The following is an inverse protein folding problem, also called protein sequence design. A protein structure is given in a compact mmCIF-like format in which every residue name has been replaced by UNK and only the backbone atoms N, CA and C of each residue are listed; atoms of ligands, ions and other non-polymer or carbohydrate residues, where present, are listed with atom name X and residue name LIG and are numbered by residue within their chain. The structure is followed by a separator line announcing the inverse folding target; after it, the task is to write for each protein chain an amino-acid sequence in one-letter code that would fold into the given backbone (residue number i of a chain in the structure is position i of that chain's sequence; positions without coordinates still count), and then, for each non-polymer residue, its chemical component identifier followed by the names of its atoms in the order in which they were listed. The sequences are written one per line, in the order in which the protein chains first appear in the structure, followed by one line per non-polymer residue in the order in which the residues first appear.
data_IF_376358219368
#
_entry.id   IF_376358219368
#
_cell.length_a   1.000
_cell.length_b   1.000
_cell.length_c   1.000
_cell.angle_alpha   90.00
_cell.angle_beta   90.00
_cell.angle_gamma   90.00
#
_symmetry.space_group_name_H-M   'P 1'
#
loop_
_entity.id
_entity.type
_entity.pdbx_description
1 polymer ?
#
# COMPACT_ATOMS: atom_id res chain seq x y z
N UNK A 1 22.17 14.08 1.69
CA UNK A 1 21.70 13.57 3.04
C UNK A 1 21.48 14.40 4.23
N UNK A 2 20.57 15.58 3.99
CA UNK A 2 20.19 16.59 5.09
C UNK A 2 18.53 16.23 5.58
N UNK A 3 17.89 14.93 5.06
CA UNK A 3 17.06 13.88 5.51
C UNK A 3 17.20 13.88 7.27
N UNK A 4 17.72 14.48 7.92
CA UNK A 4 18.00 14.69 9.48
C UNK A 4 17.80 15.76 10.01
N UNK A 5 16.53 16.91 9.19
CA UNK A 5 16.06 17.87 9.91
C UNK A 5 15.84 17.87 11.53
N UNK A 6 16.45 17.86 12.21
CA UNK A 6 15.92 17.92 13.86
C UNK A 6 14.65 17.98 13.98
N UNK A 7 13.91 17.36 15.02
CA UNK A 7 12.72 17.78 15.22
C UNK A 7 12.00 19.46 15.46
N UNK A 8 11.47 19.81 14.87
CA UNK A 8 11.47 21.59 14.84
C UNK A 8 10.44 22.23 14.22
N UNK A 9 10.53 23.73 14.31
CA UNK A 9 9.35 24.27 13.40
C UNK A 9 9.66 24.43 11.84
N UNK A 10 10.39 23.56 11.25
CA UNK A 10 10.95 23.65 10.05
C UNK A 10 10.87 22.08 9.23
N UNK A 11 10.41 21.06 10.21
CA UNK A 11 10.25 19.99 9.74
C UNK A 11 9.25 19.49 8.47
N UNK A 12 10.20 19.18 7.60
CA UNK A 12 9.53 18.80 5.98
C UNK A 12 8.35 17.24 6.43
N UNK A 13 7.26 17.37 5.45
CA UNK A 13 5.99 16.50 5.63
C UNK A 13 5.72 16.26 4.57
N UNK A 14 5.06 14.73 4.44
CA UNK A 14 4.68 14.05 3.47
C UNK A 14 3.02 13.76 3.26
N UNK A 15 1.88 14.39 2.45
CA UNK A 15 0.80 13.98 2.12
C UNK A 15 0.31 12.84 1.55
N UNK A 16 -0.34 11.96 1.55
CA UNK A 16 -0.74 10.68 0.61
C UNK A 16 -2.07 10.79 0.35
N UNK A 17 -2.30 10.78 -0.75
CA UNK A 17 -4.22 10.15 -1.10
C UNK A 17 -4.04 9.38 -2.23
N UNK A 18 -5.15 8.03 -1.66
CA UNK A 18 -5.36 7.20 -2.36
C UNK A 18 -6.32 7.81 -3.72
N UNK A 19 -6.65 7.32 -4.51
CA UNK A 19 -8.24 7.23 -5.65
C UNK A 19 -7.60 5.92 -6.32
N UNK A 20 -9.32 4.94 -5.39
CA UNK A 20 -9.65 3.73 -6.03
C UNK A 20 -10.81 3.57 -6.32
N UNK A 21 -11.32 4.98 -7.24
CA UNK A 21 -12.42 4.96 -7.71
C UNK A 21 -12.32 4.12 -9.43
N UNK A 22 -11.40 3.73 -9.52
CA UNK A 22 -11.05 3.19 -10.96
C UNK A 22 -10.68 1.14 -10.77
N UNK A 23 -10.84 1.07 -9.26
CA UNK A 23 -10.34 -0.11 -8.68
C UNK A 23 -12.25 -1.10 -8.75
N UNK A 24 -12.10 -2.48 -9.02
CA UNK A 24 -12.86 -2.86 -9.15
C UNK A 24 -13.31 -3.62 -7.91
N UNK A 25 -14.54 -3.50 -6.67
CA UNK A 25 -14.24 -4.37 -5.47
C UNK A 25 -14.90 -3.16 -4.31
N UNK A 26 -15.28 -1.85 -4.93
CA UNK A 26 -15.77 -0.59 -3.63
C UNK A 26 -14.40 -0.40 -2.97
N UNK A 27 -13.42 -0.52 -2.92
CA UNK A 27 -12.13 -0.05 -2.38
C UNK A 27 -12.39 1.53 -2.15
N UNK A 28 -11.99 1.91 -0.72
CA UNK A 28 -12.51 3.12 -0.56
C UNK A 28 -10.81 3.82 -0.38
N UNK A 29 -10.82 5.01 -0.70
CA UNK A 29 -10.20 6.46 -1.14
C UNK A 29 -9.47 6.52 0.52
N UNK A 30 -7.72 6.56 0.75
CA UNK A 30 -7.50 6.76 2.05
C UNK A 30 -6.24 7.41 1.98
N UNK A 31 -5.92 8.49 2.98
CA UNK A 31 -5.58 9.57 3.08
C UNK A 31 -4.54 9.84 4.45
N UNK A 32 -3.30 9.79 4.32
CA UNK A 32 -2.15 10.10 5.31
C UNK A 32 -1.52 10.55 5.38
N UNK A 33 -0.58 11.22 6.46
CA UNK A 33 0.60 12.20 6.40
C UNK A 33 1.52 11.63 7.63
N UNK A 34 2.87 12.15 7.28
CA UNK A 34 3.95 12.22 8.03
C UNK A 34 5.17 13.23 7.43
N UNK A 35 6.03 12.73 8.08
CA UNK A 35 7.49 13.88 8.37
C UNK A 35 8.49 12.81 7.37
N UNK A 36 9.33 13.44 7.11
CA UNK A 36 10.04 13.21 6.02
C UNK A 36 11.69 11.77 6.76
N UNK A 37 11.16 11.79 8.25
CA UNK A 37 12.36 10.77 8.80
C UNK A 37 11.85 9.53 9.17
N UNK A 38 12.08 9.04 7.44
CA UNK A 38 11.68 7.27 7.74
C UNK A 38 9.91 7.21 6.81
N UNK A 39 9.12 6.36 6.81
CA UNK A 39 8.15 5.81 6.46
C UNK A 39 7.12 6.60 7.00
N UNK A 40 6.92 7.59 5.83
CA UNK A 40 5.75 8.59 6.40
C UNK A 40 4.11 7.83 6.30
N UNK A 41 4.03 7.48 5.13
CA UNK A 41 2.84 6.82 4.91
C UNK A 41 2.31 5.06 3.97
N UNK A 42 1.85 4.61 4.99
CA UNK A 42 1.54 3.08 4.44
C UNK A 42 0.16 2.72 4.13
N UNK A 43 -0.24 2.56 3.07
CA UNK A 43 -1.68 1.65 2.82
C UNK A 43 -1.60 0.39 2.53
N UNK A 44 -2.50 -0.02 3.15
CA UNK A 44 -2.65 -1.42 3.35
C UNK A 44 -4.01 -2.05 2.50
N UNK A 45 -4.45 -2.76 1.46
CA UNK A 45 -5.87 -3.22 1.07
C UNK A 45 -5.59 -4.49 0.72
N UNK A 46 -6.87 -5.32 1.51
CA UNK A 46 -7.15 -6.85 1.03
C UNK A 46 -8.11 -7.06 0.07
N UNK A 47 -7.34 -7.38 -0.84
CA UNK A 47 -8.11 -8.03 -2.23
C UNK A 47 -9.11 -9.37 -2.14
N UNK A 48 -8.43 -10.51 -1.26
CA UNK A 48 -9.06 -11.69 -1.24
C UNK A 48 -8.97 -11.64 0.60
N UNK A 49 -10.19 -11.11 1.24
CA UNK A 49 -10.34 -11.41 2.86
C UNK A 49 -9.80 -12.94 3.73
N UNK A 50 -10.11 -13.68 2.98
CA UNK A 50 -10.21 -15.04 3.85
C UNK A 50 -9.13 -16.01 2.96
N UNK A 51 -8.27 -15.06 2.19
CA UNK A 51 -6.73 -15.36 2.16
C UNK A 51 -5.91 -15.46 3.22
N UNK A 52 -5.45 -16.64 3.82
CA UNK A 52 -3.89 -16.09 4.75
C UNK A 52 -3.40 -17.16 4.36
N UNK A 53 -2.77 -17.02 3.34
CA UNK A 53 -1.58 -18.04 2.65
C UNK A 53 -1.04 -19.24 3.19
N UNK A 54 -2.29 -19.49 4.08
CA UNK A 54 -1.64 -21.19 4.26
C UNK A 54 -2.70 -22.34 3.43
N UNK A 55 -2.34 -23.42 3.53
CA UNK A 55 -3.24 -24.68 2.65
C UNK A 55 -4.33 -24.69 3.38
N UNK A 56 -5.39 -24.50 2.39
CA UNK A 56 -6.78 -24.48 2.77
C UNK A 56 -7.84 -26.36 3.01
N UNK A 57 -7.74 -26.65 3.41
CA UNK A 57 -8.28 -27.83 3.45
C UNK A 57 -9.70 -28.28 3.71
N UNK A 58 -10.78 -29.37 3.01
CA UNK A 58 -11.63 -28.94 3.01
C UNK A 58 -12.39 -30.45 2.40
N UNK A 59 -13.51 -31.10 3.11
CA UNK A 59 -13.98 -32.01 2.76
C UNK A 59 -15.40 -32.27 1.91
N UNK A 60 -16.22 -33.18 1.03
CA UNK A 60 -17.04 -32.90 0.30
C UNK A 60 -18.23 -31.60 -0.18
N UNK A 61 -16.76 -31.22 -1.12
CA UNK A 61 -16.67 -30.28 -1.92
C UNK A 61 -16.28 -30.22 -3.56
N UNK A 62 -17.01 -29.63 -4.33
CA UNK A 62 -16.62 -29.64 -5.71
C UNK A 62 -15.24 -29.17 -6.04
N UNK A 63 -14.38 -29.60 -6.54
CA UNK A 63 -13.16 -29.04 -7.40
C UNK A 63 -13.52 -27.10 -8.11
N UNK A 64 -14.61 -27.65 -8.44
CA UNK A 64 -15.24 -26.16 -8.94
C UNK A 64 -15.68 -25.20 -7.95
N UNK A 65 -16.16 -25.77 -6.66
CA UNK A 65 -16.29 -24.90 -5.71
C UNK A 65 -15.55 -24.19 -4.89
N UNK A 66 -14.16 -25.08 -4.49
CA UNK A 66 -13.06 -24.90 -4.68
C UNK A 66 -12.53 -23.41 -5.24
N UNK A 67 -12.90 -23.41 -6.48
CA UNK A 67 -12.38 -22.18 -7.57
C UNK A 67 -13.06 -21.25 -7.62
N UNK A 68 -14.20 -21.74 -7.35
CA UNK A 68 -15.15 -20.44 -7.06
C UNK A 68 -15.39 -19.62 -5.64
N UNK A 69 -14.38 -20.47 -4.89
CA UNK A 69 -14.54 -19.28 -3.74
C UNK A 69 -13.47 -18.47 -3.80
N UNK A 70 -11.89 -18.54 -4.71
CA UNK A 70 -10.84 -18.09 -4.89
C UNK A 70 -10.76 -17.62 -6.26
N UNK A 71 -12.54 -17.57 -6.66
CA UNK A 71 -12.12 -16.10 -7.50
C UNK A 71 -12.54 -14.96 -7.23
N UNK A 72 -11.98 -14.02 -7.31
CA UNK A 72 -12.02 -12.60 -7.20
C UNK A 72 -13.43 -11.98 -7.83
N UNK A 73 -13.41 -12.77 -8.91
CA UNK A 73 -14.64 -11.84 -10.13
C UNK A 73 -14.24 -10.65 -10.60
N UNK A 74 -12.68 -10.42 -11.00
CA UNK A 74 -12.38 -9.14 -11.47
C UNK A 74 -11.82 -7.95 -9.68
N UNK A 75 -12.30 -8.26 -8.35
CA UNK A 75 -11.88 -7.62 -7.66
C UNK A 75 -10.09 -7.35 -7.08
N UNK A 76 -10.31 -5.92 -7.47
CA UNK A 76 -9.03 -5.15 -6.82
C UNK A 76 -8.31 -4.83 -8.14
N UNK A 77 -8.87 -5.25 -9.86
CA UNK A 77 -8.41 -5.05 -11.23
C UNK A 77 -8.83 -3.71 -10.96
N UNK A 78 -7.77 -2.71 -11.71
CA UNK A 78 -8.02 -1.56 -12.19
C UNK A 78 -6.83 -1.11 -12.45
N UNK A 79 -7.41 0.68 -12.15
CA UNK A 79 -5.99 1.80 -12.13
C UNK A 79 -6.33 2.19 -10.77
N UNK A 80 -4.66 1.55 -9.96
CA UNK A 80 -4.85 2.19 -8.57
C UNK A 80 -3.69 4.02 -8.80
N UNK A 81 -4.47 4.72 -7.96
CA UNK A 81 -3.67 5.75 -7.92
C UNK A 81 -3.46 6.52 -6.76
N UNK A 82 -2.42 6.93 -6.64
CA UNK A 82 -1.89 7.37 -5.22
C UNK A 82 -1.04 8.82 -5.73
N UNK A 83 -1.75 10.03 -5.32
CA UNK A 83 -1.23 11.24 -4.85
C UNK A 83 -0.37 11.75 -3.90
N UNK A 84 0.86 12.42 -4.06
CA UNK A 84 1.57 12.51 -3.09
C UNK A 84 1.89 14.06 -3.35
N UNK A 85 2.01 14.82 -2.34
CA UNK A 85 2.38 15.99 -1.83
C UNK A 85 3.81 16.15 -0.73
N UNK A 86 4.90 16.86 -1.21
CA UNK A 86 5.89 17.17 -0.48
C UNK A 86 6.00 18.30 0.15
N UNK A 87 5.75 19.06 1.31
CA UNK A 87 6.07 19.99 2.01
C UNK A 87 7.32 20.61 2.04
N UNK A 88 8.14 21.11 2.25
CA UNK A 88 9.09 21.71 2.49
C UNK A 88 9.88 22.89 2.96
N UNK A 89 9.99 23.04 3.85
CA UNK A 89 9.99 23.93 5.30
C UNK A 89 11.40 24.56 5.74
N UNK A 90 11.99 25.20 4.78
CA UNK A 90 13.23 25.73 4.89
C UNK A 90 13.53 27.16 6.38
N UNK A 91 14.48 26.85 7.14
CA UNK A 91 14.40 28.30 7.86
C UNK A 91 14.58 29.44 7.30
N UNK A 92 14.13 30.10 7.68
CA UNK A 92 13.72 31.57 6.85
C UNK A 92 14.95 32.82 7.40
N UNK A 93 16.13 32.74 8.21
CA UNK A 93 17.42 32.97 8.47
C UNK A 93 18.46 33.10 7.41
N UNK A 94 18.80 34.44 6.70
CA UNK A 94 19.81 34.29 5.82
C UNK A 94 21.21 33.88 6.66
N UNK A 95 21.49 32.63 5.54
CA UNK A 95 23.18 32.05 5.71
C UNK A 95 23.32 31.52 4.65
N UNK A 96 24.20 30.84 4.22
CA UNK A 96 24.86 30.44 3.09
C UNK A 96 24.94 28.82 3.42
N UNK A 97 23.92 28.44 4.24
CA UNK A 97 24.57 26.82 4.63
C UNK A 97 23.29 26.18 5.21
N UNK A 98 21.76 26.72 4.99
CA UNK A 98 20.90 26.31 4.66
C UNK A 98 19.57 26.08 4.06
N UNK A 99 20.19 26.09 2.85
CA UNK A 99 19.05 25.94 1.69
C UNK A 99 18.68 23.95 2.20
N UNK A 100 17.60 23.90 1.88
CA UNK A 100 16.59 22.68 2.46
C UNK A 100 16.20 22.30 0.98
N UNK A 101 16.76 21.58 0.63
CA UNK A 101 16.86 21.31 -1.77
C UNK A 101 17.17 19.88 -2.02
N UNK A 102 17.08 18.94 -1.15
CA UNK A 102 17.38 17.53 -1.68
C UNK A 102 16.35 15.94 -0.95
N UNK A 103 15.26 16.87 -0.67
CA UNK A 103 14.21 15.76 -0.06
C UNK A 103 13.85 14.94 -1.15
N UNK A 104 14.08 13.52 -0.75
CA UNK A 104 13.33 12.65 -1.84
C UNK A 104 12.34 12.11 -1.22
N UNK A 105 11.27 11.59 -2.14
CA UNK A 105 10.18 10.70 -1.82
C UNK A 105 10.15 9.31 -2.64
N UNK A 106 10.13 8.14 -2.22
CA UNK A 106 10.06 7.08 -2.63
C UNK A 106 8.58 6.50 -2.21
N UNK A 107 8.05 6.28 -3.65
CA UNK A 107 6.74 5.68 -3.52
C UNK A 107 7.49 3.99 -3.98
N UNK A 108 6.58 3.33 -2.75
CA UNK A 108 7.02 1.39 -2.78
C UNK A 108 5.52 1.34 -3.49
N UNK A 109 5.13 0.33 -4.50
CA UNK A 109 4.07 -0.49 -4.43
C UNK A 109 4.37 -1.68 -4.24
N UNK A 110 3.29 -2.66 -3.25
CA UNK A 110 4.10 -4.28 -3.30
C UNK A 110 2.57 -4.95 -3.81
N UNK A 111 2.49 -6.01 -4.27
CA UNK A 111 1.29 -6.88 -4.58
C UNK A 111 1.65 -7.57 -4.15
N UNK A 112 0.75 -9.09 -3.79
CA UNK A 112 1.11 -9.99 -3.24
C UNK A 112 -0.08 -11.05 -4.04
N UNK A 113 0.23 -11.87 -4.98
CA UNK A 113 -0.34 -12.98 -6.15
C UNK A 113 -0.37 -14.15 -5.17
N UNK A 114 -1.44 -14.58 -5.46
CA UNK A 114 -1.51 -16.54 -5.28
C UNK A 114 -2.08 -16.86 -6.39
N UNK A 115 -1.79 -18.36 -6.35
CA UNK A 115 -2.61 -19.51 -7.78
C UNK A 115 -3.23 -20.69 -6.50
N UNK A 116 -4.26 -21.00 -7.29
CA UNK A 116 -4.92 -21.85 -6.76
C UNK A 116 -4.64 -23.40 -7.17
N UNK A 117 -3.52 -24.21 -6.32
CA UNK A 117 -3.28 -25.48 -6.49
C UNK A 117 -4.18 -26.39 -5.70
N UNK A 118 -4.78 -27.13 -6.45
CA UNK A 118 -6.19 -28.19 -5.80
C UNK A 118 -5.29 -29.49 -5.88
N UNK A 119 -5.33 -30.40 -4.96
CA UNK A 119 -4.85 -31.88 -4.85
C UNK A 119 -5.83 -32.33 -4.09
N UNK A 120 -6.40 -33.74 -4.54
CA UNK A 120 -7.18 -34.61 -3.65
C UNK A 120 -6.73 -35.30 -2.77
N UNK A 121 -7.19 -35.51 -1.36
CA UNK A 121 -6.39 -35.94 -0.36
C UNK A 121 -6.74 -37.55 -0.69
N UNK A 122 -5.74 -38.43 -0.43
CA UNK A 122 -6.12 -40.18 -0.44
C UNK A 122 -7.14 -40.40 0.92
N UNK A 123 -7.84 -40.99 0.73
CA UNK A 123 -8.86 -41.34 1.66
C UNK A 123 -8.19 -42.23 2.65
N UNK A 124 -7.57 -42.18 4.02
CA UNK A 124 -7.24 -43.07 4.73
C UNK A 124 -8.37 -44.43 5.07
#
# INVERSE_FOLDING_TARGET
DDNDDPPGPFTDSVDAETDMSGVEGGFEDDAGSGNCNGDAVDFSYVVTPEWSGAPYMVEDVSRNDILAKWDDGGNGTGEWLCSVTLEVNSNPFPGPLLADDDEEVTVTWTVTTYTVEITAMANE
#
